data_IF_202701224590
#
_entry.id   IF_202701224590
#
_cell.length_a   1.000
_cell.length_b   1.000
_cell.length_c   1.000
_cell.angle_alpha   90.00
_cell.angle_beta   90.00
_cell.angle_gamma   90.00
#
_symmetry.space_group_name_H-M   'P 1'
#
loop_
_entity.id
_entity.type
_entity.pdbx_description
1 polymer ?
#
# COMPACT_ATOMS: atom_id res chain seq x y z
N UNK A 1 -1.36 21.15 -0.46
CA UNK A 1 -0.60 19.51 -0.17
C UNK A 1 -1.43 19.26 1.21
N UNK A 2 -1.02 19.93 2.51
CA UNK A 2 -1.65 19.59 3.67
C UNK A 2 -3.36 19.46 4.05
N UNK A 3 -3.57 21.17 3.25
CA UNK A 3 -4.97 21.62 3.69
C UNK A 3 -5.66 20.98 2.72
N UNK A 4 -5.20 21.07 1.46
CA UNK A 4 -5.65 20.30 0.16
C UNK A 4 -5.30 19.16 -0.29
N UNK A 5 -5.16 17.91 -0.36
CA UNK A 5 -4.43 16.90 -0.59
C UNK A 5 -4.89 16.27 -2.22
N UNK A 6 -4.38 16.38 -3.13
CA UNK A 6 -4.43 16.31 -4.05
C UNK A 6 -4.07 14.85 -4.92
N UNK A 7 -4.24 14.08 -5.75
CA UNK A 7 -3.92 12.62 -6.26
C UNK A 7 -2.64 12.88 -6.61
N UNK A 8 -1.61 12.48 -6.56
CA UNK A 8 -0.43 12.41 -7.20
C UNK A 8 0.42 11.41 -7.67
N UNK A 9 -0.43 10.18 -7.98
CA UNK A 9 0.11 8.79 -8.81
C UNK A 9 -1.27 8.36 -8.86
N UNK A 10 -1.81 7.47 -9.58
CA UNK A 10 -3.05 6.94 -10.38
C UNK A 10 -3.29 5.37 -9.01
N UNK A 11 -2.05 5.35 -8.77
CA UNK A 11 -2.09 3.77 -7.73
C UNK A 11 -1.28 3.92 -6.32
N UNK A 12 -1.41 3.61 -5.71
CA UNK A 12 -0.47 3.20 -4.18
C UNK A 12 -0.56 1.84 -3.49
N UNK A 13 0.28 1.40 -3.51
CA UNK A 13 0.32 0.03 -2.57
C UNK A 13 1.05 0.92 -1.02
N UNK A 14 0.12 0.35 -0.43
CA UNK A 14 0.91 0.54 1.45
C UNK A 14 0.81 -0.50 2.37
N UNK A 15 1.80 -0.71 2.72
CA UNK A 15 2.10 -1.97 3.37
C UNK A 15 2.63 -1.47 5.09
N UNK A 16 2.03 -2.22 5.93
CA UNK A 16 2.55 -1.98 7.29
C UNK A 16 2.66 -3.05 8.20
N UNK A 17 3.13 -3.29 8.85
CA UNK A 17 3.49 -4.32 10.28
C UNK A 17 2.61 -3.80 11.03
N UNK A 18 1.34 -4.64 11.76
CA UNK A 18 0.87 -4.50 12.97
C UNK A 18 1.84 -4.18 14.66
N UNK A 19 3.10 -4.53 14.77
CA UNK A 19 3.46 -4.60 15.47
C UNK A 19 5.23 -3.38 15.12
N UNK A 20 4.69 -2.62 14.34
CA UNK A 20 5.56 -1.79 14.31
C UNK A 20 5.27 -0.40 15.28
N UNK A 21 5.82 0.92 15.24
CA UNK A 21 5.07 1.66 16.17
C UNK A 21 4.44 2.63 15.07
N UNK A 22 4.71 3.02 13.62
CA UNK A 22 3.91 3.70 12.55
C UNK A 22 2.67 3.39 11.97
N UNK A 23 2.14 2.11 12.82
CA UNK A 23 0.83 1.90 12.47
C UNK A 23 -0.68 2.35 12.44
N UNK A 24 -0.33 3.56 13.46
CA UNK A 24 -1.70 4.45 13.76
C UNK A 24 -1.56 5.42 12.67
N UNK A 25 -0.23 5.72 12.11
CA UNK A 25 0.20 6.45 10.88
C UNK A 25 -0.22 6.42 9.76
N UNK A 26 0.23 4.99 9.47
CA UNK A 26 -0.27 4.16 8.47
C UNK A 26 -1.92 4.25 8.53
N UNK A 27 -2.07 3.91 9.47
CA UNK A 27 -3.89 3.98 9.39
C UNK A 27 -4.43 4.93 9.08
N UNK A 28 -4.13 6.02 9.58
CA UNK A 28 -4.38 7.28 9.64
C UNK A 28 -4.20 8.00 7.99
N UNK A 29 -3.28 7.78 7.27
CA UNK A 29 -2.77 8.56 6.07
C UNK A 29 -3.73 7.88 4.80
N UNK A 30 -3.91 6.11 5.03
CA UNK A 30 -5.02 5.64 4.12
C UNK A 30 -5.78 6.27 3.59
N UNK A 31 -7.07 6.71 4.13
CA UNK A 31 -8.15 7.32 3.91
C UNK A 31 -8.18 8.64 3.52
N UNK A 32 -6.99 8.96 4.02
CA UNK A 32 -6.12 10.49 3.52
C UNK A 32 -6.17 10.37 1.76
N UNK A 33 -5.19 9.48 1.41
CA UNK A 33 -4.69 8.83 0.56
C UNK A 33 -5.91 8.35 -0.64
N UNK A 34 -6.79 8.21 -0.17
CA UNK A 34 -7.92 7.50 -0.78
C UNK A 34 -8.86 8.95 -1.63
N UNK A 35 -9.15 8.98 -0.14
CA UNK A 35 -10.13 10.77 -0.21
C UNK A 35 -9.48 11.68 -1.59
N UNK A 36 -8.48 11.33 -1.82
CA UNK A 36 -7.76 12.42 -3.15
C UNK A 36 -8.27 11.80 -4.42
N UNK A 37 -8.69 10.32 -4.75
CA UNK A 37 -9.25 9.89 -5.93
C UNK A 37 -8.18 8.85 -6.38
N UNK A 38 -7.00 8.26 -5.70
CA UNK A 38 -6.09 7.71 -5.93
C UNK A 38 -6.72 6.57 -5.20
N UNK A 39 -6.27 4.89 -6.44
CA UNK A 39 -6.58 3.62 -5.95
C UNK A 39 -5.52 3.29 -4.84
N UNK A 40 -5.63 3.07 -3.59
CA UNK A 40 -4.85 2.52 -2.58
C UNK A 40 -5.41 1.40 -2.13
N UNK A 41 -4.43 0.15 -2.31
CA UNK A 41 -4.43 -1.00 -1.41
C UNK A 41 -3.31 -0.79 -0.32
N UNK A 42 -4.26 -0.61 1.08
CA UNK A 42 -3.48 -0.72 2.18
C UNK A 42 -3.89 -2.41 2.59
N UNK A 43 -2.60 -2.62 3.23
CA UNK A 43 -2.17 -3.71 3.50
C UNK A 43 -1.69 -4.21 4.88
N UNK A 44 -2.02 -4.98 5.78
CA UNK A 44 -1.40 -5.08 7.11
C UNK A 44 -0.94 -6.48 7.20
N UNK A 45 0.36 -6.52 7.53
CA UNK A 45 0.61 -8.03 7.77
C UNK A 45 1.05 -8.05 9.24
N UNK A 46 0.62 -9.15 9.96
CA UNK A 46 1.19 -9.59 11.11
C UNK A 46 2.69 -9.77 11.72
N UNK A 47 3.25 -9.12 11.73
CA UNK A 47 4.80 -8.22 11.53
C UNK A 47 5.28 -7.25 12.34
N UNK A 48 6.23 -6.83 12.01
CA UNK A 48 6.81 -5.34 12.67
C UNK A 48 7.90 -5.26 11.39
N UNK A 49 8.38 -4.00 12.40
CA UNK A 49 9.36 -3.34 11.61
C UNK A 49 10.68 -3.88 10.70
N UNK A 50 10.68 -4.87 9.95
CA UNK A 50 11.93 -5.56 10.18
C UNK A 50 12.30 -5.63 7.94
N UNK A 51 12.90 -6.20 7.97
CA UNK A 51 13.15 -6.82 6.60
C UNK A 51 12.53 -8.00 6.33
N UNK A 52 12.16 -9.04 6.75
CA UNK A 52 11.39 -9.93 6.56
C UNK A 52 9.70 -9.63 6.09
N UNK A 53 9.66 -8.49 6.85
CA UNK A 53 8.27 -8.41 6.86
C UNK A 53 7.93 -7.46 5.19
N UNK A 54 9.17 -6.50 5.30
CA UNK A 54 9.16 -5.66 3.72
C UNK A 54 9.26 -6.56 2.72
N UNK A 55 10.38 -7.45 2.82
CA UNK A 55 10.50 -8.64 1.87
C UNK A 55 9.19 -9.49 1.21
N UNK A 56 8.52 -9.49 2.06
CA UNK A 56 7.40 -10.81 1.63
C UNK A 56 6.44 -10.30 1.48
N UNK A 57 5.86 -8.65 1.40
CA UNK A 57 4.84 -8.20 1.30
C UNK A 57 5.49 -7.46 -0.31
N UNK A 58 6.79 -7.38 -0.44
CA UNK A 58 6.62 -6.24 -1.86
C UNK A 58 6.55 -6.82 -2.97
N UNK A 59 6.87 -8.30 -3.12
CA UNK A 59 5.73 -9.09 -4.50
C UNK A 59 5.02 -9.01 -4.73
N UNK A 60 3.97 -8.45 -3.35
CA UNK A 60 2.55 -8.54 -3.74
C UNK A 60 2.20 -6.93 -4.07
N UNK A 61 3.39 -6.16 -3.47
CA UNK A 61 2.97 -4.69 -4.27
C UNK A 61 3.34 -4.48 -5.33
N UNK A 62 4.34 -5.11 -6.31
CA UNK A 62 4.89 -4.88 -7.24
C UNK A 62 3.71 -6.01 -8.44
N UNK A 63 3.34 -7.03 -7.75
CA UNK A 63 2.21 -7.33 -8.98
C UNK A 63 0.96 -6.61 -9.31
N UNK A 64 0.55 -6.14 -8.08
CA UNK A 64 -0.75 -5.21 -8.14
C UNK A 64 -0.70 -4.21 -8.51
N UNK A 65 0.57 -3.20 -8.27
CA UNK A 65 0.87 -2.19 -9.21
C UNK A 65 1.50 -2.54 -11.09
N UNK A 66 2.03 -3.88 -11.09
CA UNK A 66 2.62 -3.61 -12.29
C UNK A 66 2.20 -5.04 -12.76
N UNK A 67 0.76 -5.45 -12.93
CA UNK A 67 0.45 -6.82 -13.29
C UNK A 67 0.89 -7.49 -14.00
N UNK A 68 1.56 -6.39 -15.13
CA UNK A 68 2.14 -7.53 -16.63
C UNK A 68 1.02 -7.76 -17.71
N UNK A 69 1.45 -7.88 -18.80
CA UNK A 69 0.78 -8.40 -19.68
C UNK A 69 -0.12 -9.76 -19.64
N UNK A 70 0.31 -10.36 -18.44
CA UNK A 70 0.06 -12.09 -18.33
C UNK A 70 -0.89 -11.96 -17.44
N UNK A 71 -1.59 -11.14 -17.06
CA UNK A 71 -2.76 -10.77 -15.99
C UNK A 71 -4.77 -11.06 -16.71
N UNK A 72 -4.23 -11.64 -17.98
CA UNK A 72 -5.01 -11.42 -19.24
C UNK A 72 -5.47 -13.37 -18.78
N UNK A 73 -4.18 -14.22 -18.38
CA UNK A 73 -4.22 -15.98 -17.86
C UNK A 73 -4.55 -16.16 -16.68
N UNK A 74 -5.83 -16.08 -16.81
CA UNK A 74 -6.34 -17.43 -15.59
C UNK A 74 -7.57 -18.27 -16.13
N UNK A 75 -7.32 -19.33 -16.67
CA UNK A 75 -8.62 -20.47 -16.24
C UNK A 75 -8.77 -20.59 -14.73
#
# INVERSE_FOLDING_TARGET
FRNNPTAISDKVYLTCGIYESLIYENRSIAPLLQSTGMDVKYVEARDGHNWENWRDTFRNGLSWLFPGPLWMVYE
#
